data_IF_201854251334
#
_entry.id   IF_201854251334
#
_cell.length_a   1.000
_cell.length_b   1.000
_cell.length_c   1.000
_cell.angle_alpha   90.00
_cell.angle_beta   90.00
_cell.angle_gamma   90.00
#
_symmetry.space_group_name_H-M   'P 1'
#
loop_
_entity.id
_entity.type
_entity.pdbx_description
1 polymer ?
#
# COMPACT_ATOMS: atom_id res chain seq x y z
N UNK A 1 -10.66 -37.61 17.66
CA UNK A 1 -10.56 -37.98 16.45
C UNK A 1 -11.58 -36.83 16.14
N UNK A 2 -12.12 -35.80 16.13
CA UNK A 2 -13.22 -34.64 15.94
C UNK A 2 -13.62 -34.73 13.96
N UNK A 3 -14.72 -35.44 14.06
CA UNK A 3 -15.04 -35.51 12.25
C UNK A 3 -16.33 -34.58 12.17
N UNK A 4 -16.68 -33.78 12.87
CA UNK A 4 -17.84 -32.85 12.60
C UNK A 4 -17.81 -31.54 12.87
N UNK A 5 -16.69 -31.08 12.40
CA UNK A 5 -16.57 -29.04 12.28
C UNK A 5 -17.49 -28.82 11.17
N UNK A 6 -18.54 -28.83 10.87
CA UNK A 6 -20.10 -27.81 10.07
C UNK A 6 -19.22 -28.28 8.95
N UNK A 7 -18.27 -29.02 8.28
CA UNK A 7 -17.23 -28.97 6.97
C UNK A 7 -18.21 -29.31 6.25
N UNK A 8 -18.57 -28.64 4.87
CA UNK A 8 -18.72 -27.96 3.27
C UNK A 8 -17.37 -29.11 2.87
N UNK A 9 -17.62 -30.29 2.50
CA UNK A 9 -16.37 -31.63 1.82
C UNK A 9 -16.17 -29.77 0.83
N UNK A 10 -15.03 -30.12 0.73
CA UNK A 10 -14.24 -29.08 -0.90
C UNK A 10 -15.25 -29.70 -2.18
N UNK A 11 -15.34 -28.72 -3.05
CA UNK A 11 -15.97 -29.62 -4.28
C UNK A 11 -15.17 -29.48 -4.96
N UNK A 12 -14.42 -30.58 -5.01
CA UNK A 12 -13.18 -31.25 -5.53
C UNK A 12 -13.37 -30.97 -7.11
N UNK A 13 -14.36 -31.27 -7.83
CA UNK A 13 -14.70 -31.80 -9.61
C UNK A 13 -15.41 -30.12 -10.15
N UNK A 14 -15.11 -29.05 -9.46
CA UNK A 14 -15.91 -27.69 -9.67
C UNK A 14 -15.26 -26.82 -10.68
N UNK A 15 -15.11 -27.05 -11.72
CA UNK A 15 -14.25 -25.98 -12.59
C UNK A 15 -15.22 -24.72 -12.96
N UNK A 16 -14.47 -23.47 -13.12
CA UNK A 16 -15.34 -22.50 -12.88
C UNK A 16 -15.38 -22.62 -14.56
N UNK A 17 -14.91 -23.03 -15.52
CA UNK A 17 -14.88 -22.81 -16.73
C UNK A 17 -15.68 -23.42 -17.80
N UNK A 18 -16.75 -24.58 -16.43
CA UNK A 18 -17.47 -25.31 -17.29
C UNK A 18 -18.98 -24.92 -18.17
N UNK A 19 -19.27 -25.02 -19.25
CA UNK A 19 -20.50 -24.08 -19.97
C UNK A 19 -21.62 -25.01 -19.13
N UNK A 20 -21.84 -25.56 -18.56
CA UNK A 20 -22.55 -26.11 -17.39
C UNK A 20 -22.82 -25.42 -16.52
N UNK A 21 -21.61 -25.10 -15.57
CA UNK A 21 -22.09 -24.13 -14.75
C UNK A 21 -22.23 -22.31 -15.52
N UNK A 22 -22.68 -22.43 -16.54
CA UNK A 22 -23.39 -20.89 -17.13
C UNK A 22 -24.58 -21.04 -16.96
N UNK A 23 -25.67 -20.63 -16.05
CA UNK A 23 -27.14 -21.26 -15.63
C UNK A 23 -27.53 -19.17 -15.85
N UNK A 24 -27.13 -18.11 -16.61
CA UNK A 24 -27.68 -17.31 -17.08
C UNK A 24 -28.87 -17.29 -18.45
N UNK A 25 -29.63 -17.08 -18.21
CA UNK A 25 -30.62 -17.34 -19.06
C UNK A 25 -30.43 -16.37 -20.77
N UNK A 26 -29.36 -15.26 -20.47
CA UNK A 26 -29.11 -14.54 -21.56
C UNK A 26 -28.02 -15.19 -22.69
N UNK A 27 -27.37 -16.83 -21.66
CA UNK A 27 -26.71 -17.32 -23.10
C UNK A 27 -27.33 -18.52 -23.25
N UNK A 28 -28.39 -18.82 -22.47
CA UNK A 28 -28.76 -20.49 -23.04
C UNK A 28 -29.39 -20.97 -24.12
N UNK A 29 -29.45 -19.97 -25.04
CA UNK A 29 -29.74 -20.05 -26.67
C UNK A 29 -28.37 -20.39 -26.87
N UNK A 30 -27.02 -20.22 -26.16
CA UNK A 30 -25.79 -20.14 -27.21
C UNK A 30 -25.25 -21.88 -27.19
N UNK A 31 -24.45 -22.03 -28.56
CA UNK A 31 -24.02 -23.03 -28.69
C UNK A 31 -22.73 -23.35 -27.47
N UNK A 32 -22.16 -24.96 -27.32
CA UNK A 32 -21.76 -25.11 -26.26
C UNK A 32 -20.30 -24.21 -26.77
N UNK A 33 -19.79 -24.58 -27.67
CA UNK A 33 -18.10 -23.75 -27.52
C UNK A 33 -18.23 -22.23 -27.32
N UNK A 34 -19.64 -21.05 -27.71
CA UNK A 34 -19.25 -20.18 -27.58
C UNK A 34 -19.91 -20.10 -25.57
N UNK A 35 -20.43 -20.99 -25.39
CA UNK A 35 -20.76 -20.71 -23.68
C UNK A 35 -19.56 -21.15 -23.21
N UNK A 36 -18.61 -21.65 -23.41
CA UNK A 36 -17.14 -22.33 -23.17
C UNK A 36 -16.63 -21.06 -22.93
N UNK A 37 -16.61 -20.07 -24.05
CA UNK A 37 -15.55 -19.09 -24.26
C UNK A 37 -16.55 -17.84 -23.29
N UNK A 38 -17.68 -17.98 -22.98
CA UNK A 38 -18.15 -17.15 -22.59
C UNK A 38 -18.19 -17.36 -20.57
N UNK A 39 -17.81 -18.93 -19.98
CA UNK A 39 -17.31 -18.76 -19.10
C UNK A 39 -15.91 -18.96 -18.69
N UNK A 40 -14.96 -18.81 -19.67
CA UNK A 40 -13.73 -18.37 -19.64
C UNK A 40 -13.52 -16.81 -19.49
N UNK A 41 -14.41 -15.90 -20.35
CA UNK A 41 -14.02 -14.43 -20.53
C UNK A 41 -15.04 -13.68 -18.43
N UNK A 42 -16.11 -14.63 -18.54
CA UNK A 42 -16.15 -14.45 -16.86
C UNK A 42 -14.78 -14.81 -15.78
N UNK A 43 -14.55 -15.95 -15.82
CA UNK A 43 -13.61 -15.85 -14.76
C UNK A 43 -12.71 -15.48 -15.01
N UNK A 44 -12.13 -14.32 -16.10
CA UNK A 44 -11.16 -13.68 -16.53
C UNK A 44 -11.35 -12.44 -15.24
N UNK A 45 -12.87 -12.40 -16.02
CA UNK A 45 -13.17 -11.05 -15.19
C UNK A 45 -13.29 -11.16 -14.03
N UNK A 46 -13.83 -12.23 -12.86
CA UNK A 46 -13.58 -12.04 -11.54
C UNK A 46 -12.31 -11.80 -11.35
N UNK A 47 -10.80 -12.60 -12.02
CA UNK A 47 -10.05 -12.72 -11.31
C UNK A 47 -9.14 -11.05 -11.41
N UNK A 48 -9.73 -10.44 -12.34
CA UNK A 48 -9.04 -8.97 -12.50
C UNK A 48 -9.78 -8.47 -11.34
N UNK A 49 -11.17 -8.58 -11.28
CA UNK A 49 -11.77 -7.81 -10.08
C UNK A 49 -11.16 -8.23 -9.13
N UNK A 50 -10.85 -9.65 -8.50
CA UNK A 50 -10.45 -9.87 -6.89
C UNK A 50 -8.71 -9.35 -6.90
N UNK A 51 -8.34 -9.19 -8.15
CA UNK A 51 -6.93 -8.31 -7.90
C UNK A 51 -6.92 -6.78 -7.34
N UNK A 52 -8.19 -6.03 -7.45
CA UNK A 52 -8.78 -4.95 -7.07
C UNK A 52 -8.51 -5.22 -5.35
N UNK A 53 -8.92 -6.18 -4.84
CA UNK A 53 -9.63 -6.56 -3.48
C UNK A 53 -8.23 -6.85 -2.81
N UNK A 54 -6.80 -7.23 -3.38
CA UNK A 54 -5.80 -7.46 -3.24
C UNK A 54 -5.09 -6.73 -2.35
N UNK A 55 -4.20 -6.83 -1.53
CA UNK A 55 -3.24 -5.67 -0.85
C UNK A 55 -2.46 -5.73 -2.13
N UNK A 56 -1.94 -4.15 -1.59
CA UNK A 56 -0.93 -4.26 -2.92
C UNK A 56 0.75 -4.62 -3.05
N UNK A 57 1.02 -4.76 -1.58
CA UNK A 57 2.37 -5.40 -1.70
C UNK A 57 2.37 -6.77 -2.25
N UNK A 58 1.48 -7.70 -2.48
CA UNK A 58 1.21 -9.05 -2.80
C UNK A 58 0.51 -9.45 -3.79
N UNK A 59 -0.03 -8.03 -4.53
CA UNK A 59 -1.18 -7.85 -5.74
C UNK A 59 -0.12 -8.12 -7.03
N UNK A 60 1.12 -8.08 -7.40
CA UNK A 60 2.07 -8.97 -8.49
C UNK A 60 2.01 -10.14 -8.24
N UNK A 61 2.01 -10.70 -6.81
CA UNK A 61 2.71 -11.71 -6.81
C UNK A 61 1.20 -13.14 -7.35
N UNK A 62 -0.12 -12.68 -7.04
CA UNK A 62 -1.15 -13.10 -6.85
C UNK A 62 -1.56 -12.90 -8.77
N UNK A 63 -1.70 -11.89 -8.73
CA UNK A 63 -0.93 -11.32 -10.74
C UNK A 63 -0.45 -12.54 -11.74
N UNK A 64 0.63 -12.48 -10.77
CA UNK A 64 1.65 -13.69 -11.71
C UNK A 64 0.99 -14.46 -11.73
N UNK A 65 0.59 -15.40 -10.33
CA UNK A 65 0.03 -16.64 -10.23
C UNK A 65 -1.32 -16.61 -11.15
N UNK A 66 -2.35 -16.09 -11.76
CA UNK A 66 -3.32 -15.83 -12.33
C UNK A 66 -2.64 -15.91 -13.75
N UNK A 67 -1.62 -15.65 -14.39
CA UNK A 67 -0.65 -15.68 -15.58
C UNK A 67 -0.93 -17.26 -15.71
N UNK A 68 0.15 -17.95 -14.43
CA UNK A 68 0.39 -19.03 -14.66
C UNK A 68 -0.60 -20.37 -14.93
N UNK A 69 -1.72 -19.68 -14.43
CA UNK A 69 -2.48 -20.91 -14.20
C UNK A 69 -3.91 -20.13 -15.74
N UNK A 70 -3.17 -19.51 -16.42
CA UNK A 70 -4.19 -18.81 -18.00
C UNK A 70 -5.16 -18.30 -17.20
N UNK A 71 -5.86 -17.83 -16.50
CA UNK A 71 -6.72 -17.07 -15.89
C UNK A 71 -6.74 -15.88 -16.48
N UNK A 72 -5.54 -14.88 -16.77
CA UNK A 72 -5.58 -13.77 -17.08
C UNK A 72 -4.10 -13.58 -18.18
N UNK A 73 -4.54 -12.80 -19.60
CA UNK A 73 -3.44 -12.72 -20.40
C UNK A 73 -2.14 -12.44 -20.21
N UNK A 74 -1.14 -12.47 -20.79
CA UNK A 74 -0.23 -11.28 -20.65
C UNK A 74 -0.45 -9.85 -20.47
N UNK A 75 -1.01 -9.30 -21.95
CA UNK A 75 -1.20 -8.18 -21.79
C UNK A 75 -1.74 -7.51 -20.98
N UNK A 76 -2.87 -8.19 -19.95
CA UNK A 76 -3.39 -7.56 -18.67
C UNK A 76 -2.73 -7.67 -17.72
N UNK A 77 -1.52 -8.74 -17.76
CA UNK A 77 -0.43 -8.60 -16.27
C UNK A 77 0.51 -7.47 -16.36
N UNK A 78 0.83 -7.33 -17.70
CA UNK A 78 1.70 -6.03 -18.04
C UNK A 78 1.03 -4.41 -17.78
N UNK A 79 -0.47 -4.35 -18.05
CA UNK A 79 -1.07 -3.49 -17.90
C UNK A 79 -1.00 -3.41 -15.89
N UNK A 80 -1.38 -4.48 -15.23
CA UNK A 80 -1.61 -4.50 -13.89
C UNK A 80 0.01 -4.22 -13.54
N UNK A 81 0.67 -4.47 -13.90
CA UNK A 81 2.57 -4.34 -13.81
C UNK A 81 2.70 -2.51 -13.67
N UNK A 82 2.46 -1.81 -14.85
CA UNK A 82 2.71 -1.03 -15.01
C UNK A 82 1.92 0.25 -14.19
N UNK A 83 0.59 0.05 -13.66
CA UNK A 83 -0.20 0.62 -12.54
C UNK A 83 0.42 0.44 -11.45
N UNK A 84 0.88 -0.75 -10.95
CA UNK A 84 1.80 -0.72 -9.83
C UNK A 84 3.15 0.29 -9.51
N UNK A 85 3.67 0.15 -10.84
CA UNK A 85 4.80 0.72 -10.69
C UNK A 85 4.59 2.42 -10.50
N UNK A 86 3.70 2.59 -11.47
CA UNK A 86 3.03 4.26 -11.30
C UNK A 86 2.53 4.61 -9.94
N UNK A 87 2.31 3.44 -9.25
CA UNK A 87 1.33 4.30 -7.88
C UNK A 87 2.78 4.02 -6.78
N UNK A 88 3.55 3.67 -6.97
CA UNK A 88 5.07 2.83 -6.06
C UNK A 88 5.68 4.87 -6.35
N UNK A 89 5.83 5.14 -7.50
CA UNK A 89 6.48 6.72 -8.08
C UNK A 89 5.20 7.51 -7.08
N UNK A 90 4.40 7.64 -7.08
CA UNK A 90 3.48 8.60 -6.47
C UNK A 90 3.45 8.53 -5.35
N UNK A 91 3.45 7.36 -4.76
CA UNK A 91 3.70 7.11 -3.17
C UNK A 91 4.76 7.62 -2.92
N UNK A 92 6.20 7.55 -2.81
CA UNK A 92 7.68 8.16 -2.98
C UNK A 92 7.70 9.81 -3.10
N UNK A 93 6.55 10.29 -4.17
CA UNK A 93 7.00 11.34 -3.77
C UNK A 93 6.25 12.18 -2.94
N UNK A 94 4.90 12.12 -2.30
CA UNK A 94 4.57 12.15 -1.24
C UNK A 94 4.76 12.53 0.32
N UNK A 95 6.32 12.50 0.78
CA UNK A 95 7.05 12.46 1.74
C UNK A 95 8.19 13.34 1.46
N UNK A 96 8.83 13.75 0.85
CA UNK A 96 9.83 14.51 0.52
C UNK A 96 9.47 16.37 0.85
N UNK A 97 10.12 16.53 2.12
CA UNK A 97 9.99 18.16 2.22
C UNK A 97 10.47 18.43 0.61
N UNK A 98 10.04 19.61 0.60
CA UNK A 98 11.43 20.50 -0.11
C UNK A 98 12.77 20.31 0.02
N UNK A 99 12.73 19.30 -1.08
CA UNK A 99 14.83 19.41 -0.94
C UNK A 99 15.53 20.28 -1.56
N UNK A 100 15.78 21.05 -0.04
CA UNK A 100 16.90 21.84 -0.35
C UNK A 100 17.88 21.15 -1.20
N UNK A 101 18.71 21.74 -1.73
CA UNK A 101 19.70 21.26 -3.09
C UNK A 101 21.04 20.02 -2.13
N UNK A 102 21.11 19.09 -2.02
CA UNK A 102 22.08 18.08 -1.55
C UNK A 102 23.35 19.28 -0.88
N UNK A 103 23.25 20.01 -1.80
CA UNK A 103 24.70 20.34 -1.10
C UNK A 103 24.31 21.51 -0.23
N UNK A 104 22.67 22.27 -0.13
CA UNK A 104 22.54 23.47 0.75
C UNK A 104 22.39 22.71 2.03
N UNK A 105 21.87 21.12 1.98
CA UNK A 105 21.97 20.55 3.26
C UNK A 105 23.06 20.05 3.88
N UNK A 106 23.68 19.86 2.89
CA UNK A 106 25.35 19.52 3.61
C UNK A 106 26.03 20.75 4.18
N UNK A 107 25.77 21.98 3.40
CA UNK A 107 26.37 22.86 4.36
C UNK A 107 25.31 23.68 5.86
N UNK A 108 23.94 23.07 5.31
CA UNK A 108 23.41 23.63 6.46
C UNK A 108 23.56 22.53 7.96
N UNK A 109 24.12 21.02 7.84
CA UNK A 109 24.67 20.05 8.23
C UNK A 109 26.21 20.55 9.13
N UNK A 110 27.52 21.09 8.22
CA UNK A 110 28.47 21.86 8.85
C UNK A 110 28.16 22.78 9.44
N UNK A 111 27.63 23.44 9.34
CA UNK A 111 27.29 24.91 10.05
C UNK A 111 27.36 24.60 11.25
N UNK A 112 25.92 23.56 11.45
CA UNK A 112 25.29 23.01 12.84
C UNK A 112 26.11 22.20 13.63
N UNK A 113 26.81 21.15 12.87
CA UNK A 113 28.14 20.68 13.55
C UNK A 113 28.95 21.29 14.28
N UNK A 114 29.43 22.93 13.73
CA UNK A 114 30.08 23.84 13.81
C UNK A 114 29.96 24.50 14.98
N UNK A 115 28.69 24.75 15.05
CA UNK A 115 28.09 25.60 16.16
C UNK A 115 28.22 24.44 17.49
N UNK A 116 27.65 22.87 17.19
CA UNK A 116 27.71 22.59 18.89
C UNK A 116 28.92 22.24 19.13
N UNK A 117 29.87 22.18 18.25
CA UNK A 117 31.50 22.18 18.74
C UNK A 117 31.72 23.46 19.35
N UNK A 118 31.45 24.92 18.92
CA UNK A 118 31.34 26.05 19.41
C UNK A 118 30.89 26.11 21.15
N UNK A 119 29.83 25.73 20.78
CA UNK A 119 28.79 25.47 22.01
C UNK A 119 29.11 24.33 22.98
N UNK A 120 29.86 23.28 22.92
CA UNK A 120 30.05 21.99 23.93
C UNK A 120 31.67 22.78 24.23
N UNK A 121 32.22 23.72 24.05
CA UNK A 121 33.50 24.70 24.59
C UNK A 121 33.26 25.71 25.39
N UNK A 122 32.32 26.63 24.80
CA UNK A 122 31.47 27.51 25.76
C UNK A 122 30.59 27.45 27.17
N UNK A 123 29.27 26.66 26.33
CA UNK A 123 28.19 26.44 26.85
C UNK A 123 27.61 25.00 26.71
N UNK A 124 28.04 24.07 27.86
CA UNK A 124 28.02 22.66 27.71
C UNK A 124 26.42 22.34 27.71
N UNK A 125 25.73 23.03 28.77
CA UNK A 125 24.50 22.90 28.89
C UNK A 125 23.21 23.14 27.71
N UNK A 126 23.54 24.45 27.21
CA UNK A 126 23.26 24.42 25.89
C UNK A 126 22.97 23.72 24.65
N UNK A 127 24.39 23.44 24.75
CA UNK A 127 25.01 22.22 23.69
C UNK A 127 24.25 20.92 24.07
N UNK A 128 23.95 20.44 24.96
CA UNK A 128 23.56 18.92 25.36
C UNK A 128 21.67 19.26 25.19
N UNK A 129 21.38 20.47 25.39
CA UNK A 129 19.72 20.38 25.42
C UNK A 129 19.71 21.01 23.63
N UNK A 130 20.26 21.33 22.78
CA UNK A 130 20.20 20.79 21.29
C UNK A 130 20.45 20.37 20.92
N UNK A 131 21.31 19.11 21.19
CA UNK A 131 21.92 17.43 20.34
C UNK A 131 20.76 16.81 20.56
N UNK A 132 20.02 16.56 21.85
CA UNK A 132 19.02 15.99 22.81
C UNK A 132 17.47 16.84 22.61
N UNK A 133 17.15 17.91 21.75
CA UNK A 133 16.41 18.19 21.46
C UNK A 133 14.76 17.34 20.88
N UNK A 134 14.39 16.99 21.17
CA UNK A 134 13.64 15.92 20.53
C UNK A 134 12.71 16.62 19.76
N UNK A 135 12.94 16.68 18.42
CA UNK A 135 11.86 16.93 17.00
C UNK A 135 10.72 17.32 17.79
N UNK A 136 9.98 18.76 17.27
CA UNK A 136 8.57 18.89 18.12
C UNK A 136 7.54 17.82 17.00
N UNK A 137 7.37 17.46 17.62
CA UNK A 137 6.30 16.84 16.76
C UNK A 137 4.66 17.32 16.94
N UNK A 138 4.14 17.64 16.04
CA UNK A 138 2.79 18.33 15.94
C UNK A 138 1.78 18.00 16.42
N UNK A 139 2.07 18.10 18.23
CA UNK A 139 0.50 17.92 18.37
C UNK A 139 0.47 18.86 19.88
N UNK A 140 -0.86 19.77 19.70
CA UNK A 140 -1.21 20.42 20.94
C UNK A 140 -0.64 21.40 21.72
N UNK A 141 -1.18 22.88 20.95
CA UNK A 141 -1.50 24.09 21.62
C UNK A 141 -2.22 23.66 22.72
N UNK A 142 -2.25 23.66 23.88
CA UNK A 142 -3.10 24.35 24.94
C UNK A 142 -2.22 25.74 25.59
N UNK A 143 -2.32 26.82 25.05
CA UNK A 143 -2.37 28.16 26.15
C UNK A 143 -2.33 27.91 27.30
N UNK A 144 -1.10 28.02 28.46
CA UNK A 144 -0.80 28.99 29.43
C UNK A 144 -0.90 30.21 29.83
N UNK A 145 -1.90 30.86 29.92
CA UNK A 145 -2.15 31.89 30.37
C UNK A 145 -3.25 32.18 30.89
N UNK A 146 -3.35 33.18 32.22
CA UNK A 146 -3.36 34.12 32.93
C UNK A 146 -2.90 33.96 34.51
N UNK A 147 -2.07 34.03 34.95
CA UNK A 147 -1.52 34.32 36.49
C UNK A 147 -2.30 36.27 37.11
N UNK A 148 -2.51 35.80 38.27
CA UNK A 148 -2.92 37.27 39.44
C UNK A 148 -4.23 37.46 39.51
N UNK A 149 -4.00 38.29 40.84
CA UNK A 149 -2.97 37.88 42.09
C UNK A 149 -4.34 38.17 42.90
N UNK A 150 -3.78 37.84 44.47
CA UNK A 150 -4.38 37.93 45.95
C UNK A 150 -4.60 39.03 46.46
N UNK A 151 -5.85 39.74 46.46
CA UNK A 151 -6.00 40.45 48.30
C UNK A 151 -7.53 40.55 48.97
N UNK A 152 -7.13 40.24 50.28
CA UNK A 152 -7.99 40.47 51.37
C UNK A 152 -9.59 39.10 51.41
#
# INVERSE_FOLDING_TARGET
MHLHGRGCSPLIDFDPCDPVNLKDPKFASLSRDLRVQKAIEVENLRCLRSLSFVRRSVRISVARSFLLYDRINQAQFDAILKEEMLARSSSSAATKPPSRSSDQERLAKKQRLSYLGYLLHHDAETASLLAYAVSPTLSATKDLEMSEPSDN
#
